data_IF_748370835501
#
_entry.id   IF_748370835501
#
_cell.length_a   1.000
_cell.length_b   1.000
_cell.length_c   1.000
_cell.angle_alpha   90.00
_cell.angle_beta   90.00
_cell.angle_gamma   90.00
#
_symmetry.space_group_name_H-M   'P 1'
#
loop_
_entity.id
_entity.type
_entity.pdbx_description
1 polymer ?
#
# COMPACT_ATOMS: atom_id res chain seq x y z
N UNK A 1 30.79 -6.38 -50.73
CA UNK A 1 30.34 -5.80 -49.32
C UNK A 1 29.33 -4.55 -49.24
N UNK A 2 28.37 -4.80 -48.92
CA UNK A 2 27.52 -3.68 -48.41
C UNK A 2 26.61 -4.60 -47.25
N UNK A 3 26.40 -3.81 -46.16
CA UNK A 3 25.49 -4.60 -44.65
C UNK A 3 24.17 -3.88 -44.88
N UNK A 4 23.20 -4.97 -44.45
CA UNK A 4 21.99 -4.10 -44.43
C UNK A 4 21.64 -3.54 -43.38
N UNK A 5 20.93 -2.66 -43.01
CA UNK A 5 20.20 -2.04 -41.53
C UNK A 5 19.57 -2.80 -40.83
N UNK A 6 19.61 -3.35 -39.67
CA UNK A 6 18.85 -4.03 -39.04
C UNK A 6 17.76 -3.03 -38.66
N UNK A 7 15.94 -3.12 -39.00
CA UNK A 7 15.36 -2.44 -38.63
C UNK A 7 15.00 -2.90 -36.68
N UNK A 8 15.69 -1.99 -35.57
CA UNK A 8 15.35 -2.29 -34.14
C UNK A 8 14.00 -2.50 -34.35
N UNK A 9 13.32 -3.19 -33.41
CA UNK A 9 11.89 -3.17 -32.94
C UNK A 9 11.91 -2.22 -32.22
N UNK A 10 10.88 -1.24 -32.19
CA UNK A 10 10.43 -0.79 -31.26
C UNK A 10 9.98 -1.07 -30.45
N UNK A 11 10.92 -0.85 -28.73
CA UNK A 11 10.27 -1.47 -27.55
C UNK A 11 8.93 -0.51 -27.07
N UNK A 12 7.92 -1.99 -27.48
CA UNK A 12 6.54 -1.77 -27.06
C UNK A 12 6.52 -0.57 -25.71
N UNK A 13 5.69 0.91 -26.31
CA UNK A 13 5.62 1.27 -24.98
C UNK A 13 4.90 0.87 -23.98
N UNK A 14 4.94 0.69 -22.39
CA UNK A 14 4.16 0.41 -21.95
C UNK A 14 3.02 1.41 -21.56
N UNK A 15 1.92 0.56 -21.61
CA UNK A 15 0.91 2.18 -21.79
C UNK A 15 0.27 1.35 -20.35
N UNK A 16 0.84 2.64 -19.83
CA UNK A 16 0.35 2.94 -18.45
C UNK A 16 -1.24 3.76 -18.57
N UNK A 17 -1.76 2.99 -18.92
CA UNK A 17 -3.38 3.42 -19.41
C UNK A 17 -3.85 4.87 -18.42
N UNK A 18 -3.63 6.05 -19.14
CA UNK A 18 -3.70 7.09 -18.24
C UNK A 18 -4.89 6.52 -17.22
N UNK A 19 -4.98 6.90 -15.97
CA UNK A 19 -5.91 6.52 -14.34
C UNK A 19 -6.38 7.73 -14.42
N UNK A 20 -7.61 7.49 -15.59
CA UNK A 20 -8.90 8.54 -15.54
C UNK A 20 -9.58 8.31 -14.64
N UNK A 21 -9.95 9.48 -13.55
CA UNK A 21 -10.33 9.49 -12.44
C UNK A 21 -11.46 8.66 -12.71
N UNK A 22 -12.22 7.62 -12.29
CA UNK A 22 -13.46 7.50 -12.43
C UNK A 22 -14.59 7.64 -11.15
N UNK A 23 -15.77 8.26 -11.91
CA UNK A 23 -17.09 8.62 -10.87
C UNK A 23 -17.85 7.59 -10.62
N UNK A 24 -17.64 7.44 -8.75
CA UNK A 24 -18.41 6.75 -7.98
C UNK A 24 -19.21 7.56 -7.14
N UNK A 25 -20.54 7.05 -7.40
CA UNK A 25 -21.55 7.44 -7.03
C UNK A 25 -21.87 6.92 -5.27
N UNK A 26 -22.53 7.33 -3.77
CA UNK A 26 -22.43 6.63 -3.20
C UNK A 26 -23.95 6.78 -2.44
N UNK A 27 -24.49 6.15 -1.52
CA UNK A 27 -25.90 6.40 -1.21
C UNK A 27 -25.41 7.41 0.64
N UNK A 28 -26.05 7.96 0.95
CA UNK A 28 -25.91 8.69 2.22
C UNK A 28 -27.20 9.00 2.44
N UNK A 29 -27.21 8.89 4.07
CA UNK A 29 -28.40 8.85 4.36
C UNK A 29 -28.97 10.32 4.74
N UNK A 30 -29.76 10.63 4.71
CA UNK A 30 -30.88 12.07 4.55
C UNK A 30 -30.38 12.63 5.40
N UNK A 31 -30.02 12.14 7.31
CA UNK A 31 -29.40 12.73 8.23
C UNK A 31 -27.88 13.06 8.57
N UNK A 32 -27.11 11.65 7.56
CA UNK A 32 -25.93 12.22 7.53
C UNK A 32 -25.44 13.69 6.65
N UNK A 33 -25.74 14.17 5.70
CA UNK A 33 -26.18 14.98 4.08
C UNK A 33 -25.73 16.34 4.80
N UNK A 34 -26.33 17.04 5.99
CA UNK A 34 -25.89 18.20 6.55
C UNK A 34 -23.75 17.55 7.09
N UNK A 35 -23.82 17.00 7.68
CA UNK A 35 -22.14 16.65 8.12
C UNK A 35 -21.34 16.57 6.95
N UNK A 36 -21.74 15.46 6.16
CA UNK A 36 -21.08 15.79 4.98
C UNK A 36 -20.50 16.72 4.25
N UNK A 37 -21.73 17.54 3.85
CA UNK A 37 -21.89 19.09 3.07
C UNK A 37 -20.92 19.84 4.24
N UNK A 38 -20.70 19.80 5.57
CA UNK A 38 -19.96 20.55 6.24
C UNK A 38 -18.49 20.07 6.28
N UNK A 39 -18.57 18.86 6.49
CA UNK A 39 -16.84 18.30 6.50
C UNK A 39 -16.14 18.37 4.50
N UNK A 40 -16.88 18.64 3.72
CA UNK A 40 -16.60 18.46 2.48
C UNK A 40 -16.20 19.93 2.27
N UNK A 41 -17.18 20.91 2.78
CA UNK A 41 -16.43 22.37 2.77
C UNK A 41 -15.10 22.88 3.52
N UNK A 42 -15.20 22.11 4.45
CA UNK A 42 -14.05 22.42 5.69
C UNK A 42 -12.91 21.55 5.35
N UNK A 43 -12.67 20.43 5.32
CA UNK A 43 -11.67 19.87 4.68
C UNK A 43 -11.52 19.53 3.56
N UNK A 44 -12.69 19.48 2.15
CA UNK A 44 -12.82 19.26 1.07
C UNK A 44 -12.42 20.70 -0.17
N UNK A 45 -12.66 21.58 0.54
CA UNK A 45 -12.54 22.98 0.04
C UNK A 45 -13.63 22.92 -1.19
N UNK A 46 -14.97 22.22 -0.72
CA UNK A 46 -16.25 21.95 -1.00
C UNK A 46 -16.29 20.98 -2.41
N UNK A 47 -15.47 20.29 -2.56
CA UNK A 47 -14.88 18.94 -3.10
C UNK A 47 -15.03 18.02 -2.56
N UNK A 48 -16.06 17.39 -2.82
CA UNK A 48 -16.10 15.45 -2.10
C UNK A 48 -15.19 14.86 -2.97
N UNK A 49 -14.81 14.52 -4.07
CA UNK A 49 -13.81 13.65 -4.70
C UNK A 49 -12.69 14.58 -3.97
N UNK A 50 -11.83 15.47 -3.57
CA UNK A 50 -10.99 16.13 -2.57
C UNK A 50 -10.75 15.58 -1.36
N UNK A 51 -12.09 15.70 -0.69
CA UNK A 51 -12.47 15.29 0.58
C UNK A 51 -12.09 13.79 0.73
N UNK A 52 -12.98 12.97 -0.37
CA UNK A 52 -12.72 11.21 0.28
C UNK A 52 -11.05 11.03 -0.28
N UNK A 53 -10.02 11.62 -0.85
CA UNK A 53 -9.25 11.53 -1.22
C UNK A 53 -8.24 12.11 -0.03
N UNK A 54 -8.27 12.36 0.65
CA UNK A 54 -7.53 12.73 1.66
C UNK A 54 -8.13 12.20 2.66
N UNK A 55 -9.77 11.53 3.21
CA UNK A 55 -10.03 10.60 4.31
C UNK A 55 -10.00 9.59 3.93
N UNK A 56 -9.55 8.64 2.65
CA UNK A 56 -9.06 7.83 2.81
C UNK A 56 -7.68 6.87 2.86
N UNK A 57 -6.90 8.14 2.59
CA UNK A 57 -5.59 7.96 2.78
C UNK A 57 -4.99 8.19 4.45
N UNK A 58 -6.01 8.79 5.15
CA UNK A 58 -5.94 8.74 6.89
C UNK A 58 -6.21 7.43 7.07
N UNK A 59 -7.79 6.78 6.79
CA UNK A 59 -7.68 5.69 6.92
C UNK A 59 -7.28 4.28 6.53
N UNK A 60 -6.49 4.61 5.66
CA UNK A 60 -5.60 3.48 4.85
C UNK A 60 -4.26 3.14 5.91
N UNK A 61 -3.88 4.59 6.22
CA UNK A 61 -2.61 4.57 6.97
C UNK A 61 -3.28 4.26 8.46
N UNK A 62 -4.11 4.18 9.07
CA UNK A 62 -4.78 3.87 10.67
C UNK A 62 -4.73 2.53 10.43
N UNK A 63 -5.67 1.71 9.44
CA UNK A 63 -6.14 0.61 8.84
C UNK A 63 -4.06 -0.11 8.54
N UNK A 64 -3.85 0.16 8.38
CA UNK A 64 -2.17 -0.43 8.46
C UNK A 64 -1.39 -0.51 9.35
N UNK A 65 -1.62 0.65 10.32
CA UNK A 65 -0.73 0.49 11.82
C UNK A 65 -1.62 -0.15 12.47
N UNK A 66 -2.87 -0.58 12.21
CA UNK A 66 -2.85 -1.67 13.15
C UNK A 66 -2.69 -3.05 12.64
N UNK A 67 -2.33 -3.04 11.29
CA UNK A 67 -1.59 -4.47 10.95
C UNK A 67 -0.29 -4.63 11.49
N UNK A 68 0.22 -3.87 11.49
CA UNK A 68 1.52 -3.67 11.70
C UNK A 68 1.54 -4.04 12.89
N UNK A 69 0.77 -3.53 14.08
CA UNK A 69 1.11 -3.99 15.43
C UNK A 69 0.51 -5.63 15.82
N UNK A 70 -0.53 -5.96 14.91
CA UNK A 70 -0.91 -7.15 14.93
C UNK A 70 0.39 -8.31 14.73
N UNK A 71 1.23 -7.85 13.61
CA UNK A 71 2.09 -8.60 13.55
C UNK A 71 3.59 -8.59 14.08
N UNK A 72 3.67 -7.35 14.98
CA UNK A 72 4.17 -7.17 15.78
C UNK A 72 4.30 -7.82 16.92
N UNK A 73 3.14 -7.53 17.19
CA UNK A 73 2.79 -8.59 18.59
C UNK A 73 2.71 -10.14 18.81
N UNK A 74 2.05 -10.89 17.28
CA UNK A 74 2.45 -11.71 16.73
C UNK A 74 3.93 -12.21 16.76
N UNK A 75 4.75 -11.87 16.64
CA UNK A 75 6.19 -12.02 16.61
C UNK A 75 6.99 -11.86 17.68
N UNK A 76 6.87 -10.93 18.65
CA UNK A 76 7.04 -10.98 19.41
C UNK A 76 6.31 -12.31 20.33
N UNK A 77 5.19 -12.62 20.33
CA UNK A 77 4.56 -13.96 21.20
C UNK A 77 5.55 -14.94 20.67
N UNK A 78 6.06 -15.38 18.65
CA UNK A 78 6.72 -16.14 18.67
C UNK A 78 8.05 -16.37 18.96
N UNK A 79 8.43 -15.18 19.24
CA UNK A 79 9.84 -15.05 19.35
C UNK A 79 10.20 -15.76 21.07
N UNK A 80 9.31 -15.17 21.74
CA UNK A 80 9.44 -15.49 22.96
C UNK A 80 8.60 -17.02 23.05
N UNK A 81 8.13 -17.73 22.22
CA UNK A 81 7.71 -19.37 22.33
C UNK A 81 8.99 -19.54 22.02
N UNK A 82 9.99 -19.70 21.54
CA UNK A 82 11.21 -20.35 21.07
C UNK A 82 12.66 -19.20 21.41
N UNK A 83 12.37 -18.62 22.42
CA UNK A 83 13.42 -18.77 23.58
C UNK A 83 14.38 -17.31 22.61
N UNK A 84 13.79 -16.87 21.53
CA UNK A 84 15.04 -15.85 20.67
C UNK A 84 14.56 -14.29 21.12
N UNK A 85 15.58 -14.09 21.48
CA UNK A 85 15.53 -12.86 21.78
C UNK A 85 15.61 -11.96 20.97
N UNK A 86 14.41 -10.84 20.66
CA UNK A 86 14.33 -9.77 19.23
C UNK A 86 15.49 -9.22 18.82
N UNK A 87 16.29 -9.16 19.51
CA UNK A 87 17.97 -8.57 18.90
C UNK A 87 18.66 -9.73 18.08
N UNK A 88 18.20 -11.07 18.63
CA UNK A 88 19.11 -12.00 17.65
C UNK A 88 18.09 -12.36 16.26
N UNK A 89 17.30 -12.29 15.87
CA UNK A 89 16.34 -12.18 14.81
C UNK A 89 16.98 -12.51 13.54
N UNK A 90 17.71 -11.44 13.69
CA UNK A 90 18.25 -11.01 12.33
C UNK A 90 19.45 -12.15 11.97
N UNK A 91 20.36 -12.43 12.70
CA UNK A 91 21.27 -13.10 13.04
C UNK A 91 20.88 -14.69 12.95
N UNK A 92 19.79 -15.06 13.37
CA UNK A 92 19.46 -16.82 13.14
C UNK A 92 18.49 -16.61 11.84
N UNK A 93 18.21 -15.52 11.32
CA UNK A 93 17.47 -15.43 10.34
C UNK A 93 18.98 -15.76 9.02
N UNK A 94 19.84 -15.29 9.05
CA UNK A 94 21.09 -15.14 8.69
C UNK A 94 21.65 -16.78 8.35
N UNK A 95 21.73 -17.34 9.72
CA UNK A 95 22.24 -18.75 9.87
C UNK A 95 21.21 -19.65 9.19
N UNK A 96 19.83 -19.49 9.09
CA UNK A 96 18.91 -20.49 8.49
C UNK A 96 18.90 -20.24 6.91
N UNK A 97 19.16 -18.87 6.24
CA UNK A 97 19.48 -18.84 4.94
C UNK A 97 20.58 -19.38 3.93
N UNK A 98 21.62 -19.59 5.52
CA UNK A 98 22.95 -19.69 5.09
C UNK A 98 23.08 -21.78 4.94
N UNK A 99 22.46 -22.06 5.44
CA UNK A 99 22.49 -23.38 5.66
C UNK A 99 21.70 -23.82 4.54
N UNK A 100 20.66 -23.11 3.42
CA UNK A 100 19.92 -23.50 2.40
C UNK A 100 20.80 -23.55 1.28
N UNK A 101 21.68 -22.93 1.34
CA UNK A 101 22.96 -23.31 -0.16
C UNK A 101 23.89 -23.61 0.44
N UNK A 102 23.87 -24.57 1.30
CA UNK A 102 25.13 -25.35 1.65
C UNK A 102 24.58 -27.18 1.46
N UNK A 103 23.48 -27.47 0.65
CA UNK A 103 23.28 -28.86 -0.02
C UNK A 103 22.83 -29.16 -1.34
#
# INVERSE_FOLDING_TARGET
MAAEPRKRKARAARDHGEARAQTLGFSVQAEDRPVLDELVDYFGDGNRSAYLRATYRVMKSIMLAEQMRDLQAYGQQRTAELGIEPADVPERIREFLKGEDGT
#
